data_IF_509902003792
#
_entry.id   IF_509902003792
#
_cell.length_a   1.000
_cell.length_b   1.000
_cell.length_c   1.000
_cell.angle_alpha   90.00
_cell.angle_beta   90.00
_cell.angle_gamma   90.00
#
_symmetry.space_group_name_H-M   'P 1'
#
loop_
_entity.id
_entity.type
_entity.pdbx_description
1 polymer ?
#
# COMPACT_ATOMS: atom_id res chain seq x y z
N UNK A 1 -16.95 -14.22 1.11
CA UNK A 1 -16.96 -14.49 -0.31
C UNK A 1 -15.16 -14.31 -0.96
N UNK A 2 -14.57 -14.57 -0.61
CA UNK A 2 -12.54 -14.05 -0.70
C UNK A 2 -12.39 -14.44 -2.07
N UNK A 3 -11.59 -13.63 -2.77
CA UNK A 3 -11.12 -14.02 -3.99
C UNK A 3 -12.18 -14.05 -5.10
N UNK A 4 -12.45 -12.67 -5.51
CA UNK A 4 -13.06 -12.89 -6.83
C UNK A 4 -11.36 -13.06 -7.56
N UNK A 5 -11.65 -13.49 -8.75
CA UNK A 5 -10.31 -14.00 -9.92
C UNK A 5 -10.17 -12.28 -10.51
N UNK A 6 -8.74 -12.21 -10.61
CA UNK A 6 -9.02 -10.70 -11.30
C UNK A 6 -8.49 -11.49 -12.87
N UNK A 7 -9.54 -10.68 -13.92
CA UNK A 7 -9.59 -10.96 -15.23
C UNK A 7 -9.78 -9.62 -15.89
N UNK A 8 -9.96 -8.86 -15.01
CA UNK A 8 -9.64 -7.62 -15.68
C UNK A 8 -7.72 -6.93 -16.55
N UNK A 9 -8.10 -6.79 -18.23
CA UNK A 9 -7.11 -6.60 -18.99
C UNK A 9 -6.20 -5.75 -18.37
N UNK A 10 -6.85 -4.70 -17.72
CA UNK A 10 -5.96 -3.44 -17.01
C UNK A 10 -5.46 -3.53 -15.82
N UNK A 11 -5.67 -4.28 -15.46
CA UNK A 11 -5.44 -4.63 -13.76
C UNK A 11 -4.09 -5.76 -14.05
N UNK A 12 -4.25 -6.70 -14.91
CA UNK A 12 -3.50 -8.14 -15.45
C UNK A 12 -1.98 -6.92 -15.75
N UNK A 13 -2.23 -6.44 -16.85
CA UNK A 13 -1.27 -5.10 -17.20
C UNK A 13 -0.59 -4.42 -16.03
N UNK A 14 -1.44 -3.47 -15.13
CA UNK A 14 -0.91 -3.23 -13.98
C UNK A 14 -0.18 -4.04 -13.23
N UNK A 15 -0.35 -5.37 -12.87
CA UNK A 15 0.04 -6.52 -12.22
C UNK A 15 1.78 -6.66 -12.72
N UNK A 16 1.84 -6.90 -14.30
CA UNK A 16 2.51 -7.53 -15.15
C UNK A 16 3.81 -6.28 -14.82
N UNK A 17 3.53 -4.84 -15.32
CA UNK A 17 4.35 -3.26 -14.77
C UNK A 17 5.14 -3.60 -13.31
N UNK A 18 4.11 -4.22 -12.37
CA UNK A 18 4.75 -4.56 -11.08
C UNK A 18 5.41 -5.91 -10.57
N UNK A 19 5.26 -7.07 -11.54
CA UNK A 19 6.22 -8.09 -11.35
C UNK A 19 7.24 -7.77 -12.55
N UNK A 20 7.76 -6.92 -13.54
CA UNK A 20 8.51 -7.08 -14.19
C UNK A 20 9.17 -5.61 -13.31
N UNK A 21 8.90 -5.33 -12.12
CA UNK A 21 9.50 -4.15 -11.67
C UNK A 21 9.94 -2.78 -12.42
N UNK A 22 8.93 -2.58 -13.02
CA UNK A 22 8.62 -1.37 -14.16
C UNK A 22 7.08 -0.45 -13.19
N UNK A 23 6.55 -0.73 -11.94
CA UNK A 23 5.87 -0.20 -11.24
C UNK A 23 6.00 -0.95 -9.82
N UNK A 24 5.67 0.08 -8.92
CA UNK A 24 5.26 -0.44 -7.48
C UNK A 24 4.05 -0.21 -7.07
N UNK A 25 3.49 1.08 -7.98
CA UNK A 25 2.13 1.32 -7.33
C UNK A 25 1.52 1.76 -8.83
N UNK A 26 0.37 1.62 -8.88
CA UNK A 26 -0.34 1.96 -9.86
C UNK A 26 -1.95 2.34 -9.95
N UNK A 27 -2.40 3.54 -10.44
CA UNK A 27 -3.63 3.72 -10.48
C UNK A 27 -4.39 3.24 -11.99
N UNK A 28 -5.19 2.64 -11.58
CA UNK A 28 -6.21 2.60 -12.83
C UNK A 28 -7.66 3.16 -12.45
N UNK A 29 -8.44 3.85 -13.38
CA UNK A 29 -9.66 4.28 -13.46
C UNK A 29 -10.08 4.78 -14.74
N UNK A 30 -11.20 4.76 -14.72
CA UNK A 30 -12.33 4.33 -16.30
C UNK A 30 -11.48 3.28 -17.09
N UNK A 31 -10.87 1.77 -16.68
CA UNK A 31 -10.53 1.11 -17.39
C UNK A 31 -8.96 1.51 -17.77
N UNK A 32 -8.14 2.31 -17.72
CA UNK A 32 -7.13 3.14 -18.45
C UNK A 32 -6.21 3.55 -16.82
N UNK A 33 -4.66 2.73 -17.22
CA UNK A 33 -3.59 3.27 -16.31
C UNK A 33 -3.47 4.71 -16.20
N UNK A 34 -3.71 5.32 -15.04
CA UNK A 34 -4.04 6.72 -14.93
C UNK A 34 -2.42 7.23 -14.29
N UNK A 35 -1.83 6.60 -13.86
CA UNK A 35 -0.85 7.05 -12.82
C UNK A 35 -0.25 5.57 -12.43
N UNK A 36 1.42 5.95 -12.96
CA UNK A 36 2.45 5.07 -12.22
C UNK A 36 3.62 5.52 -11.49
N UNK A 37 3.83 4.63 -10.48
CA UNK A 37 4.98 5.12 -9.07
C UNK A 37 5.67 3.55 -9.27
N UNK A 38 7.47 4.34 -9.36
CA UNK A 38 8.00 3.25 -8.60
C UNK A 38 9.29 3.79 -7.43
N UNK A 39 9.22 2.72 -6.25
CA UNK A 39 9.85 3.02 -5.52
C UNK A 39 9.90 2.08 -4.70
N UNK A 40 10.24 2.09 -3.66
CA UNK A 40 10.44 1.50 -2.24
C UNK A 40 9.65 1.82 -1.27
N UNK A 41 9.21 0.70 -0.63
CA UNK A 41 8.49 0.35 0.62
C UNK A 41 6.73 1.26 0.81
N UNK A 42 6.75 2.20 1.85
CA UNK A 42 5.38 2.79 1.56
C UNK A 42 5.54 4.04 0.40
N UNK A 43 6.39 4.66 0.27
CA UNK A 43 6.66 5.72 -0.72
C UNK A 43 5.73 5.78 -1.79
N UNK A 44 5.82 4.97 -2.71
CA UNK A 44 5.24 5.10 -3.91
C UNK A 44 3.70 5.39 -4.11
N UNK A 45 2.84 4.59 -2.80
CA UNK A 45 1.00 4.78 -2.85
C UNK A 45 1.49 6.48 -1.94
N UNK A 46 2.39 6.83 -1.13
CA UNK A 46 2.50 7.73 -0.40
C UNK A 46 2.37 8.78 -1.22
N UNK A 47 3.44 8.83 -1.86
CA UNK A 47 3.44 9.97 -2.89
C UNK A 47 2.57 10.29 -3.92
N UNK A 48 2.08 9.27 -4.69
CA UNK A 48 0.94 9.60 -5.65
C UNK A 48 -0.47 9.99 -4.49
N UNK A 49 -0.25 9.74 -3.46
CA UNK A 49 -1.55 10.36 -2.56
C UNK A 49 -1.86 11.92 -2.17
N UNK A 50 -0.07 11.82 -1.15
CA UNK A 50 0.12 13.25 -1.92
C UNK A 50 0.11 14.32 -2.62
N UNK A 51 0.40 13.41 -3.69
CA UNK A 51 1.14 14.23 -4.82
C UNK A 51 -0.02 14.90 -6.22
N UNK A 52 -1.01 13.52 -5.91
CA UNK A 52 -2.69 13.97 -6.94
C UNK A 52 -3.58 13.11 -6.05
N UNK A 53 -4.24 13.40 -5.05
CA UNK A 53 -5.21 12.57 -4.70
C UNK A 53 -6.12 12.96 -4.76
N UNK A 54 -7.02 13.61 -6.06
CA UNK A 54 -7.64 13.56 -6.82
C UNK A 54 -7.92 12.29 -8.03
N UNK A 55 -6.61 11.52 -8.15
CA UNK A 55 -6.72 10.76 -8.71
C UNK A 55 -6.95 9.29 -7.91
N UNK A 56 -7.28 9.21 -6.48
CA UNK A 56 -7.20 8.44 -6.01
C UNK A 56 -8.70 7.32 -5.94
N UNK A 57 -10.13 9.11 -6.06
CA UNK A 57 -11.41 8.64 -5.44
C UNK A 57 -11.66 8.08 -6.68
N UNK A 58 -12.56 6.77 -6.18
CA UNK A 58 -13.30 5.73 -6.91
C UNK A 58 -12.04 5.43 -8.32
N UNK A 59 -10.81 5.16 -8.16
CA UNK A 59 -9.32 4.63 -8.03
C UNK A 59 -9.83 3.06 -8.01
N UNK A 60 -8.89 2.09 -9.11
CA UNK A 60 -8.43 0.75 -8.35
C UNK A 60 -6.95 1.11 -8.39
N UNK A 61 -6.17 0.45 -7.24
CA UNK A 61 -5.14 0.81 -6.82
C UNK A 61 -4.08 -0.45 -6.98
N UNK A 62 -3.56 -0.76 -7.73
CA UNK A 62 -2.52 -1.44 -7.88
C UNK A 62 -1.01 -1.77 -6.89
N UNK A 63 -0.72 -2.04 -5.90
CA UNK A 63 -0.06 -2.36 -5.28
C UNK A 63 1.00 -3.93 -5.60
N UNK A 64 2.18 -3.19 -5.19
CA UNK A 64 3.23 -4.32 -4.74
C UNK A 64 3.26 -5.24 -3.59
N UNK A 65 2.95 -4.18 -2.62
CA UNK A 65 2.83 -5.14 -1.02
C UNK A 65 1.93 -4.16 -0.04
N UNK A 66 0.72 -4.67 -0.14
CA UNK A 66 -0.48 -4.22 0.56
C UNK A 66 -0.58 -4.48 2.04
N UNK A 67 0.05 -4.06 3.16
CA UNK A 67 -0.06 -3.92 4.44
C UNK A 67 -1.15 -3.16 4.71
N UNK A 68 -1.56 -2.63 6.00
CA UNK A 68 -2.70 -2.24 6.96
C UNK A 68 -2.01 -0.43 6.30
N UNK A 69 -0.69 -0.30 6.39
CA UNK A 69 -0.39 0.79 6.15
C UNK A 69 -1.09 1.71 4.80
N UNK A 70 -0.70 0.88 3.31
CA UNK A 70 -1.15 0.72 2.14
C UNK A 70 -2.69 0.63 1.92
N UNK A 71 -3.53 0.31 2.86
CA UNK A 71 -5.13 0.10 3.05
C UNK A 71 -5.43 1.41 3.70
N UNK A 72 -4.91 2.04 5.08
CA UNK A 72 -5.38 3.15 5.21
C UNK A 72 -5.16 3.98 4.43
N UNK A 73 -3.99 4.31 3.68
CA UNK A 73 -3.95 5.09 2.32
C UNK A 73 -5.26 5.12 1.48
N UNK A 74 -5.06 3.97 0.95
CA UNK A 74 -6.53 3.33 -0.36
C UNK A 74 -8.06 3.98 0.50
N UNK A 75 -7.99 3.58 1.78
CA UNK A 75 -9.36 4.14 2.58
C UNK A 75 -8.87 5.72 2.26
N UNK A 76 -8.13 6.33 2.43
CA UNK A 76 -8.37 8.17 2.80
C UNK A 76 -8.65 8.32 1.19
N UNK A 77 -7.63 8.06 0.49
CA UNK A 77 -8.31 8.50 -0.85
C UNK A 77 -9.50 8.11 -1.73
N UNK A 78 -10.60 7.25 -0.73
CA UNK A 78 -11.99 6.87 -1.25
C UNK A 78 -11.35 6.02 -2.44
N UNK A 79 -10.41 5.15 -3.01
CA UNK A 79 -10.17 4.11 -3.42
C UNK A 79 -11.68 3.12 -3.93
N UNK A 80 -11.94 2.99 -4.93
CA UNK A 80 -13.06 2.04 -5.03
C UNK A 80 -12.61 0.18 -4.53
N UNK A 81 -11.34 0.39 -4.75
CA UNK A 81 -10.91 -1.42 -4.34
C UNK A 81 -9.36 -0.97 -4.46
N UNK A 82 -8.59 -1.83 -3.31
CA UNK A 82 -7.06 -2.03 -3.51
C UNK A 82 -6.49 -3.65 -4.05
N UNK A 83 -5.98 -3.76 -4.69
CA UNK A 83 -5.14 -5.03 -5.53
C UNK A 83 -3.76 -5.17 -4.87
N UNK A 84 -2.95 -5.95 -4.57
CA UNK A 84 -1.80 -6.60 -3.66
C UNK A 84 -1.60 -7.53 -5.00
N UNK A 85 -0.37 -7.26 -5.49
CA UNK A 85 0.51 -8.35 -6.05
C UNK A 85 0.71 -9.48 -4.57
N UNK A 86 1.17 -8.77 -3.32
CA UNK A 86 1.00 -9.51 -2.14
C UNK A 86 0.69 -8.31 -0.81
N UNK A 87 -0.25 -9.52 -0.32
CA UNK A 87 -1.33 -8.56 0.64
C UNK A 87 -1.31 -9.32 2.32
N UNK A 88 -1.33 -8.69 3.49
CA UNK A 88 -0.88 -9.19 4.61
C UNK A 88 -2.44 -9.41 5.50
N UNK A 89 -2.39 -9.92 6.37
CA UNK A 89 -3.66 -10.34 7.34
C UNK A 89 -4.22 -9.49 7.57
N UNK A 90 -3.15 -8.29 8.46
CA UNK A 90 -3.69 -6.71 8.74
C UNK A 90 -4.09 -6.39 7.79
N UNK A 91 -3.56 -5.99 6.50
CA UNK A 91 -4.24 -5.73 5.43
C UNK A 91 -5.91 -5.93 5.24
N UNK A 92 -6.34 -7.17 5.08
CA UNK A 92 -7.51 -8.07 4.96
C UNK A 92 -8.76 -7.63 5.94
N UNK A 93 -8.07 -7.60 7.02
CA UNK A 93 -8.66 -7.51 8.29
C UNK A 93 -9.49 -5.91 8.26
N UNK A 94 -8.62 -5.13 8.37
CA UNK A 94 -8.77 -3.83 7.95
C UNK A 94 -9.33 -3.81 6.88
N UNK A 95 -9.31 -3.67 5.72
CA UNK A 95 -10.47 -3.57 4.58
C UNK A 95 -11.86 -4.12 5.04
N UNK A 96 -11.55 -5.39 5.20
CA UNK A 96 -13.19 -6.02 5.82
C UNK A 96 -13.76 -5.23 6.55
N UNK A 97 -13.44 -4.65 7.70
CA UNK A 97 -13.49 -3.87 8.69
C UNK A 97 -14.23 -2.41 8.46
N UNK A 98 -13.86 -1.87 7.19
CA UNK A 98 -14.06 -0.70 6.37
C UNK A 98 -14.84 -1.08 4.89
N UNK A 99 -15.40 -1.86 5.03
CA UNK A 99 -15.97 -2.57 4.05
C UNK A 99 -15.39 -2.14 2.38
N UNK A 100 -14.36 -2.09 2.40
CA UNK A 100 -13.79 -2.05 1.31
C UNK A 100 -12.95 -2.80 0.39
N UNK A 101 -13.34 -3.37 -1.05
CA UNK A 101 -12.99 -3.94 -2.34
C UNK A 101 -11.84 -4.14 -2.02
N UNK A 102 -11.50 -5.74 -2.01
CA UNK A 102 -9.86 -5.46 -2.31
C UNK A 102 -9.45 -7.04 -2.88
N UNK A 103 -8.39 -7.59 -3.29
CA UNK A 103 -8.16 -8.63 -3.97
C UNK A 103 -6.78 -8.52 -3.88
N UNK A 104 -6.09 -9.87 -3.89
CA UNK A 104 -4.65 -9.99 -4.11
C UNK A 104 -4.31 -11.79 -5.04
N UNK A 105 -3.21 -11.40 -4.94
CA UNK A 105 -2.33 -12.62 -5.78
C UNK A 105 -1.85 -13.50 -4.88
N UNK A 106 -0.82 -13.00 -3.69
CA UNK A 106 0.05 -13.48 -3.05
C UNK A 106 -1.04 -13.22 -1.77
N UNK A 107 -1.03 -14.24 -0.60
CA UNK A 107 -1.44 -13.93 0.87
C UNK A 107 -0.33 -14.37 1.56
N UNK A 108 0.20 -13.16 2.55
CA UNK A 108 1.09 -13.50 3.44
C UNK A 108 0.64 -13.37 4.98
N UNK A 109 0.93 -13.78 6.39
CA UNK A 109 0.58 -13.63 7.10
C UNK A 109 1.16 -12.54 7.71
N UNK A 110 2.58 -12.02 7.41
CA UNK A 110 2.71 -10.22 8.36
C UNK A 110 3.94 -9.83 6.92
N UNK A 111 3.53 -8.41 6.73
CA UNK A 111 4.68 -7.66 6.08
C UNK A 111 6.00 -7.75 7.01
N UNK A 112 7.37 -8.47 6.55
CA UNK A 112 8.35 -8.28 6.93
C UNK A 112 9.36 -6.95 6.87
N UNK A 113 10.07 -7.04 7.92
CA UNK A 113 11.34 -5.40 7.32
C UNK A 113 12.11 -6.12 6.41
N UNK A 114 13.16 -5.32 5.46
CA UNK A 114 13.94 -5.58 4.77
C UNK A 114 15.23 -6.31 4.76
N UNK A 115 15.79 -6.14 6.07
CA UNK A 115 15.94 -7.55 6.98
C UNK A 115 15.77 -8.76 7.69
N UNK A 116 14.48 -9.19 6.99
CA UNK A 116 13.90 -10.32 7.75
C UNK A 116 13.93 -10.41 8.89
N UNK A 117 14.16 -9.43 9.91
CA UNK A 117 14.38 -9.77 11.22
C UNK A 117 12.88 -9.51 12.25
N UNK A 118 12.00 -9.51 11.79
CA UNK A 118 10.89 -8.58 12.17
C UNK A 118 9.77 -8.13 11.31
N UNK A 119 8.96 -7.48 11.66
CA UNK A 119 7.58 -6.78 10.90
C UNK A 119 8.15 -5.72 10.50
N UNK A 120 7.29 -5.21 9.73
CA UNK A 120 7.99 -3.63 8.98
C UNK A 120 7.59 -2.75 9.59
N UNK A 121 8.79 -2.03 9.95
CA UNK A 121 8.23 -0.83 10.91
C UNK A 121 7.34 -0.34 10.49
N UNK A 122 7.04 0.50 9.42
CA UNK A 122 5.60 0.92 9.04
C UNK A 122 4.58 0.73 9.42
N UNK A 123 4.37 -0.89 8.90
CA UNK A 123 3.14 -1.51 9.36
C UNK A 123 2.29 -1.74 10.65
N UNK A 124 3.51 -1.78 11.24
CA UNK A 124 3.65 -1.75 13.09
C UNK A 124 2.84 -1.02 13.59
N UNK A 125 3.46 0.50 12.85
CA UNK A 125 2.73 1.40 13.36
C UNK A 125 1.53 2.11 13.17
N UNK A 126 0.95 1.42 12.65
CA UNK A 126 -0.41 1.62 12.48
C UNK A 126 -1.49 0.31 12.97
N UNK A 127 -0.87 -0.83 13.11
CA UNK A 127 -1.20 -2.44 13.86
C UNK A 127 -2.53 -2.13 14.52
N UNK A 128 -2.77 -1.30 15.04
CA UNK A 128 -3.39 -0.78 16.04
C UNK A 128 -4.77 -0.05 16.12
N UNK A 129 -4.49 0.56 15.47
CA UNK A 129 -5.14 2.20 14.89
C UNK A 129 -6.81 1.93 14.06
N UNK A 130 -7.51 2.08 13.76
CA UNK A 130 -8.65 2.00 13.70
C UNK A 130 -9.48 2.92 12.49
N UNK A 131 -8.80 4.15 13.28
CA UNK A 131 -9.28 5.72 12.64
C UNK A 131 -8.30 5.63 11.58
N UNK A 132 -9.16 5.81 10.16
CA UNK A 132 -8.23 5.83 9.03
C UNK A 132 -6.99 6.88 9.30
N UNK A 133 -7.65 8.10 9.81
CA UNK A 133 -6.72 9.76 9.81
C UNK A 133 -5.75 9.46 11.28
N UNK A 134 -6.07 8.86 11.81
CA UNK A 134 -4.86 8.72 12.94
C UNK A 134 -4.00 7.99 12.35
N UNK A 135 -4.39 6.51 12.01
CA UNK A 135 -3.26 5.53 11.62
C UNK A 135 -2.73 6.51 10.29
N UNK A 136 -3.00 6.91 9.31
CA UNK A 136 -1.71 8.02 8.55
C UNK A 136 -1.30 8.82 9.60
N UNK A 137 -1.51 9.41 9.92
CA UNK A 137 -0.66 10.63 11.33
C UNK A 137 0.43 9.31 12.00
N UNK A 138 0.08 8.39 12.45
CA UNK A 138 1.03 7.25 13.27
C UNK A 138 1.87 7.00 12.05
N UNK A 139 1.49 6.55 10.92
CA UNK A 139 2.46 6.28 9.47
C UNK A 139 3.44 7.51 9.31
N UNK A 140 3.44 8.82 8.90
CA UNK A 140 3.92 10.08 8.73
C UNK A 140 4.78 10.16 9.75
N UNK A 141 4.47 10.11 11.13
CA UNK A 141 5.29 10.25 12.80
C UNK A 141 6.50 9.08 12.56
N UNK A 142 6.03 7.72 11.91
CA UNK A 142 7.22 6.67 12.06
C UNK A 142 8.15 7.13 10.82
N UNK A 143 7.52 7.63 9.65
CA UNK A 143 8.67 7.62 8.68
C UNK A 143 9.49 9.17 9.06
N UNK A 144 9.19 9.80 9.72
CA UNK A 144 9.83 10.99 10.45
C UNK A 144 11.26 10.18 11.23
N UNK A 145 10.37 9.75 11.96
CA UNK A 145 11.70 8.94 13.12
C UNK A 145 12.89 7.83 12.27
N UNK A 146 12.07 6.77 11.49
CA UNK A 146 13.05 6.35 10.65
C UNK A 146 14.04 6.83 9.77
N UNK A 147 13.81 8.67 9.59
CA UNK A 147 14.31 8.92 8.44
C UNK A 147 15.76 9.71 9.73
N UNK A 148 15.14 10.28 10.71
CA UNK A 148 16.20 10.57 12.34
C UNK A 148 17.18 9.54 12.28
N UNK A 149 16.52 8.05 12.61
CA UNK A 149 17.19 7.05 13.05
C UNK A 149 18.58 6.92 11.45
N UNK A 150 18.00 6.88 10.34
CA UNK A 150 19.27 6.77 9.41
C UNK A 150 19.91 7.60 9.05
N UNK A 151 20.12 8.79 9.70
CA UNK A 151 20.42 10.23 9.19
C UNK A 151 21.97 9.85 10.82
N UNK A 152 21.09 10.11 11.92
CA UNK A 152 22.14 9.63 13.13
C UNK A 152 23.16 8.56 12.72
N UNK A 153 22.67 7.23 11.96
CA UNK A 153 23.75 6.49 12.25
C UNK A 153 24.62 6.95 10.89
N UNK A 154 24.50 7.49 9.94
CA UNK A 154 25.22 7.80 9.19
C UNK A 154 26.40 8.57 9.54
N UNK A 155 25.78 9.46 10.81
CA UNK A 155 27.11 10.41 11.18
C UNK A 155 27.84 9.95 12.30
N UNK A 156 27.21 8.49 12.90
CA UNK A 156 27.92 7.57 13.89
C UNK A 156 29.04 6.75 13.20
N UNK A 157 29.27 6.54 12.00
CA UNK A 157 30.10 5.15 11.28
C UNK A 157 30.75 6.08 10.68
#
# INVERSE_FOLDING_TARGET
>A
MLNKEISEPVILEALDLIKQNKASCVLVKDGKIVHIEIGMGISPILYSYMTYPDLFEGATIVDKIVGKAAAVISILGKANEIVGLTMSDSAIEYLLNKNSSFRFVNYVQKIQNRTRTGICPIEQSVMDIDDPAEAFLALLNRLQDLKKKVVIKKICE
#
